data_IF_254638435851
#
_entry.id   IF_254638435851
#
_cell.length_a   1.000
_cell.length_b   1.000
_cell.length_c   1.000
_cell.angle_alpha   90.00
_cell.angle_beta   90.00
_cell.angle_gamma   90.00
#
_symmetry.space_group_name_H-M   'P 1'
#
loop_
_entity.id
_entity.type
_entity.pdbx_description
1 polymer ?
#
# COMPACT_ATOMS: atom_id res chain seq x y z
N UNK A 1 4.73 13.90 -4.07
CA UNK A 1 4.06 12.70 -3.11
C UNK A 1 4.69 13.46 -1.61
N UNK A 2 5.66 13.84 -1.73
CA UNK A 2 6.26 14.51 -0.26
C UNK A 2 5.02 15.47 0.37
N UNK A 3 5.02 16.19 -0.19
CA UNK A 3 4.04 17.47 0.36
C UNK A 3 2.68 17.01 0.30
N UNK A 4 2.32 16.12 0.24
CA UNK A 4 1.22 15.36 0.41
C UNK A 4 0.92 14.55 1.67
N UNK A 5 2.38 14.10 2.05
CA UNK A 5 2.44 13.29 3.07
C UNK A 5 3.10 13.77 4.40
N UNK A 6 2.71 13.29 5.41
CA UNK A 6 3.30 13.61 6.78
C UNK A 6 4.52 13.14 7.15
N UNK A 7 4.67 11.63 6.63
CA UNK A 7 5.78 11.19 6.59
C UNK A 7 6.12 9.83 5.47
N UNK A 8 7.07 9.37 5.60
CA UNK A 8 7.04 8.03 4.59
C UNK A 8 8.71 7.16 5.88
N UNK A 9 8.06 6.21 6.03
CA UNK A 9 8.74 5.42 7.39
C UNK A 9 8.67 3.66 6.51
N UNK A 10 9.56 3.54 6.93
CA UNK A 10 10.05 1.49 6.49
C UNK A 10 9.39 0.92 7.94
N UNK A 11 9.07 -0.24 7.19
CA UNK A 11 7.81 -1.36 8.14
C UNK A 11 9.02 -1.53 8.85
N UNK A 12 8.33 -2.83 9.78
CA UNK A 12 9.40 -3.72 10.71
C UNK A 12 10.15 -4.60 10.06
N UNK A 13 11.40 -4.75 10.75
CA UNK A 13 12.57 -5.52 10.58
C UNK A 13 12.24 -6.95 11.04
N UNK A 14 11.53 -7.76 10.85
CA UNK A 14 11.59 -8.67 11.24
C UNK A 14 10.65 -10.18 10.63
N UNK A 15 11.28 -11.18 10.72
CA UNK A 15 10.58 -13.04 10.25
C UNK A 15 9.58 -12.30 10.41
N UNK A 16 8.79 -13.54 9.62
CA UNK A 16 7.37 -13.85 10.00
C UNK A 16 7.02 -14.89 10.21
N UNK A 17 6.14 -15.28 10.90
CA UNK A 17 5.90 -16.49 12.08
C UNK A 17 4.58 -17.14 11.50
N UNK A 18 3.60 -18.14 11.82
CA UNK A 18 2.29 -18.22 11.70
C UNK A 18 1.61 -17.34 12.22
N UNK A 19 0.52 -17.36 11.55
CA UNK A 19 -0.96 -16.39 12.26
C UNK A 19 -0.71 -16.54 13.87
N UNK A 20 -0.81 -15.73 14.39
CA UNK A 20 -1.48 -16.01 15.57
C UNK A 20 -2.52 -15.57 16.47
N UNK A 21 -4.12 -15.75 15.22
CA UNK A 21 -4.91 -14.74 15.33
C UNK A 21 -5.40 -13.25 15.61
N UNK A 22 -3.96 -12.76 15.80
CA UNK A 22 -4.61 -11.43 16.09
C UNK A 22 -3.81 -10.58 15.19
N UNK A 23 -2.64 -10.23 15.07
CA UNK A 23 -1.55 -9.65 14.40
C UNK A 23 -0.75 -9.95 13.08
N UNK A 24 -1.67 -9.59 11.87
CA UNK A 24 -1.17 -9.59 10.57
C UNK A 24 -0.10 -8.97 10.25
N UNK A 25 0.50 -9.78 8.98
CA UNK A 25 1.81 -8.76 8.78
C UNK A 25 1.72 -8.89 7.22
N UNK A 26 1.42 -7.74 6.86
CA UNK A 26 1.66 -8.04 5.34
C UNK A 26 2.97 -6.88 5.07
N UNK A 27 3.80 -8.01 4.22
CA UNK A 27 4.66 -7.96 3.58
C UNK A 27 4.74 -7.68 1.60
N UNK A 28 5.73 -7.21 1.12
CA UNK A 28 5.44 -7.23 -0.48
C UNK A 28 4.63 -7.99 -1.53
N UNK A 29 4.91 -9.44 -1.14
CA UNK A 29 4.39 -10.71 -1.56
C UNK A 29 3.14 -11.27 -1.33
N UNK A 30 2.39 -9.98 -0.20
CA UNK A 30 1.19 -10.26 0.16
C UNK A 30 0.24 -8.92 -0.69
N UNK A 31 0.91 -7.92 -1.07
CA UNK A 31 -0.16 -7.44 -1.93
C UNK A 31 -0.35 -8.12 -3.41
N UNK A 32 -1.76 -8.44 -3.95
CA UNK A 32 -1.87 -8.71 -4.83
C UNK A 32 -2.06 -7.75 -6.29
N UNK A 33 -0.66 -8.53 -7.20
CA UNK A 33 -0.92 -7.82 -8.32
C UNK A 33 -2.00 -7.25 -9.09
N UNK A 34 -3.09 -7.60 -9.43
CA UNK A 34 -4.49 -7.03 -9.68
C UNK A 34 -5.01 -6.33 -9.58
N UNK A 35 -5.41 -6.43 -8.25
CA UNK A 35 -6.71 -5.55 -7.11
C UNK A 35 -5.74 -4.71 -6.18
N UNK A 36 -4.52 -4.91 -6.18
CA UNK A 36 -3.60 -3.91 -5.09
C UNK A 36 -4.12 -4.00 -4.24
N UNK A 37 -4.44 -5.29 -3.28
CA UNK A 37 -5.38 -5.06 -1.99
C UNK A 37 -4.50 -6.70 -1.79
N UNK A 38 -4.65 -6.86 0.15
CA UNK A 38 -4.04 -7.48 0.94
C UNK A 38 -4.07 -9.06 0.80
N UNK A 39 -3.64 -9.54 0.00
CA UNK A 39 -4.14 -11.13 -0.15
C UNK A 39 -3.99 -11.91 1.72
N UNK A 40 -5.42 -12.33 1.68
CA UNK A 40 -5.44 -12.91 3.58
C UNK A 40 -5.57 -14.41 3.42
N UNK A 41 -4.85 -15.14 1.81
CA UNK A 41 -5.25 -16.43 2.16
C UNK A 41 -3.77 -17.29 3.27
N UNK A 42 -3.06 -16.60 3.17
CA UNK A 42 -1.40 -16.86 3.66
C UNK A 42 -0.88 -16.31 4.89
N UNK A 43 -1.87 -15.68 5.68
CA UNK A 43 -1.58 -14.48 6.60
C UNK A 43 -0.27 -14.83 7.70
N UNK A 44 -0.08 -13.83 7.76
CA UNK A 44 1.49 -14.42 8.80
C UNK A 44 1.30 -13.35 9.92
N UNK A 45 2.06 -13.83 10.86
CA UNK A 45 2.11 -12.48 12.17
C UNK A 45 3.86 -12.09 11.87
N UNK A 46 4.03 -11.08 12.79
CA UNK A 46 5.52 -10.85 12.81
C UNK A 46 5.94 -11.81 13.73
N UNK A 47 7.42 -11.99 14.01
CA UNK A 47 8.29 -13.07 15.10
C UNK A 47 8.91 -11.92 15.29
N UNK A 48 8.43 -11.25 16.41
CA UNK A 48 8.85 -9.95 17.12
C UNK A 48 8.31 -10.04 18.86
N UNK A 49 8.80 -9.28 19.46
CA UNK A 49 8.25 -8.69 20.46
C UNK A 49 7.23 -7.30 20.14
N UNK A 50 6.19 -7.13 20.13
CA UNK A 50 5.39 -6.59 19.57
C UNK A 50 5.04 -5.25 21.07
N UNK A 51 5.50 -5.39 22.40
CA UNK A 51 5.13 -4.38 22.72
C UNK A 51 5.80 -3.01 22.63
N UNK A 52 6.85 -2.44 21.72
CA UNK A 52 7.11 -1.40 21.28
C UNK A 52 6.72 -1.15 19.94
N UNK A 53 6.30 -1.64 18.94
CA UNK A 53 5.74 -2.31 17.27
C UNK A 53 4.76 -0.99 17.16
N UNK A 54 3.75 -0.33 18.19
CA UNK A 54 3.01 0.46 17.84
C UNK A 54 3.20 1.43 16.73
N UNK A 55 3.96 1.56 16.37
CA UNK A 55 4.24 2.47 15.52
C UNK A 55 4.24 2.17 14.06
N UNK A 56 4.48 0.65 13.54
CA UNK A 56 3.93 -0.49 12.82
C UNK A 56 2.85 -0.84 12.14
N UNK A 57 1.90 -0.41 13.08
CA UNK A 57 0.41 -0.49 12.80
C UNK A 57 -0.11 0.05 12.04
N UNK A 58 -0.63 -0.50 11.07
CA UNK A 58 -1.32 0.71 9.89
C UNK A 58 -3.10 1.30 10.31
N UNK A 59 -3.30 2.37 9.73
CA UNK A 59 -4.22 3.45 10.04
C UNK A 59 -5.32 3.56 8.50
N UNK A 60 -6.81 3.74 8.80
CA UNK A 60 -7.20 3.81 7.75
C UNK A 60 -6.92 5.10 6.60
N UNK A 61 -6.57 5.04 5.15
CA UNK A 61 -5.97 5.59 4.56
C UNK A 61 -4.41 5.82 4.23
N UNK A 62 -3.81 4.60 5.30
CA UNK A 62 -2.19 4.50 5.05
C UNK A 62 -1.78 4.08 3.77
N UNK A 63 -0.77 4.21 3.13
CA UNK A 63 -0.58 3.81 1.47
C UNK A 63 0.86 3.26 1.91
N UNK A 64 0.87 1.70 1.21
CA UNK A 64 2.17 1.08 1.52
C UNK A 64 2.96 1.04 -0.38
N UNK A 65 4.21 0.62 -0.21
CA UNK A 65 5.18 1.11 -0.71
C UNK A 65 6.19 0.18 -1.02
N UNK A 66 6.00 -0.98 -2.51
CA UNK A 66 6.95 -1.99 -2.22
C UNK A 66 8.46 -1.55 -2.72
N UNK A 67 9.18 -1.83 -1.85
CA UNK A 67 10.56 -1.24 -2.02
C UNK A 67 11.62 -1.84 -2.99
N UNK A 68 11.51 -3.17 -2.77
CA UNK A 68 12.54 -4.24 -3.83
C UNK A 68 11.84 -4.87 -4.15
N UNK A 69 13.06 -5.57 -5.36
CA UNK A 69 12.64 -6.86 -5.87
C UNK A 69 11.94 -6.75 -7.29
N UNK A 70 10.91 -7.76 -7.29
CA UNK A 70 10.14 -8.01 -8.32
C UNK A 70 8.71 -7.10 -8.17
N UNK A 71 8.64 -6.73 -6.88
CA UNK A 71 7.37 -6.25 -6.44
C UNK A 71 8.01 -4.50 -6.26
N UNK A 72 8.62 -4.02 -6.62
CA UNK A 72 9.60 -2.70 -7.00
C UNK A 72 8.14 -1.86 -7.14
N UNK A 73 7.55 -1.09 -6.88
CA UNK A 73 6.02 -0.33 -7.32
C UNK A 73 4.94 -0.36 -6.93
N UNK A 74 4.70 -1.91 -5.90
CA UNK A 74 3.25 -2.31 -6.10
C UNK A 74 3.08 -1.64 -4.93
N UNK A 75 1.87 -1.34 -4.74
CA UNK A 75 1.09 0.08 -3.87
C UNK A 75 -0.08 -0.45 -3.22
N UNK A 76 -0.43 -0.37 -1.81
CA UNK A 76 -1.95 -0.95 -1.17
C UNK A 76 -1.87 0.44 -0.37
N UNK A 77 -3.71 0.96 -0.16
CA UNK A 77 -4.00 0.87 0.50
C UNK A 77 -4.69 0.55 1.91
N UNK A 78 -4.38 1.12 3.03
CA UNK A 78 -4.98 0.03 4.07
C UNK A 78 -6.19 0.18 4.57
N UNK A 79 -7.54 -0.29 4.64
CA UNK A 79 -8.51 -0.52 5.28
C UNK A 79 -8.74 -0.83 6.36
N UNK A 80 -9.54 -0.27 7.56
CA UNK A 80 -10.12 -0.83 8.37
C UNK A 80 -10.36 -2.45 8.90
N UNK A 81 -11.25 -2.81 7.55
CA UNK A 81 -11.83 -3.75 7.48
C UNK A 81 -10.74 -5.07 7.64
N UNK A 82 -9.73 -5.07 7.42
CA UNK A 82 -8.62 -5.84 7.52
C UNK A 82 -8.56 -5.73 8.73
N UNK A 83 -8.59 -5.39 9.88
CA UNK A 83 -8.11 -5.47 11.34
C UNK A 83 -7.03 -4.86 11.48
N UNK A 84 -5.67 -5.29 12.58
CA UNK A 84 -4.84 -5.24 13.03
C UNK A 84 -3.60 -5.85 12.10
N UNK A 85 -2.95 -4.79 11.29
CA UNK A 85 -1.99 -4.47 10.84
C UNK A 85 -0.75 -4.60 10.48
N UNK A 86 0.38 -5.35 10.50
CA UNK A 86 1.65 -4.63 10.43
C UNK A 86 2.60 -4.90 9.12
N UNK A 87 3.36 -3.85 9.04
CA UNK A 87 3.67 -3.95 7.57
C UNK A 87 5.04 -4.18 7.85
N UNK A 88 5.84 -4.94 6.60
CA UNK A 88 7.27 -5.21 6.69
C UNK A 88 8.40 -4.70 6.42
N UNK A 89 9.28 -4.53 6.46
CA UNK A 89 10.56 -3.88 6.15
C UNK A 89 11.10 -3.18 4.90
N UNK A 90 10.47 -4.49 4.10
CA UNK A 90 10.39 -4.09 2.30
C UNK A 90 9.25 -3.18 1.94
N UNK A 91 8.35 -2.47 2.70
CA UNK A 91 7.68 -2.01 2.43
C UNK A 91 7.34 -0.63 3.02
N UNK A 92 7.66 0.55 2.52
CA UNK A 92 7.08 1.92 2.72
C UNK A 92 6.14 2.66 3.41
N UNK A 93 5.82 3.55 4.76
CA UNK A 93 4.63 3.37 4.34
C UNK A 93 4.22 5.34 4.34
N UNK A 94 3.16 5.61 3.60
CA UNK A 94 2.96 6.73 3.54
C UNK A 94 1.99 7.47 4.20
N UNK A 95 2.13 8.63 5.36
CA UNK A 95 0.96 8.87 5.91
C UNK A 95 0.74 10.56 5.21
N UNK A 96 -0.78 9.89 4.72
CA UNK A 96 -1.29 11.02 4.15
C UNK A 96 -2.07 12.15 4.91
N UNK A 97 -1.36 13.79 4.64
CA UNK A 97 -1.91 14.72 5.72
C UNK A 97 -3.63 14.84 5.31
N UNK A 98 -3.89 15.21 6.40
CA UNK A 98 -5.58 15.76 6.61
C UNK A 98 -6.03 16.32 5.50
N UNK A 99 -5.47 17.69 4.65
CA UNK A 99 -5.81 18.23 3.39
C UNK A 99 -6.05 17.44 2.36
N UNK A 100 -5.60 16.64 2.19
CA UNK A 100 -5.60 15.33 1.17
C UNK A 100 -6.51 14.21 1.32
N UNK A 101 -7.22 13.54 0.12
CA UNK A 101 -7.41 12.67 -0.09
C UNK A 101 -7.02 11.12 -0.14
N UNK A 102 -6.34 10.28 1.14
CA UNK A 102 -5.65 9.22 0.61
C UNK A 102 -6.02 8.00 -0.59
N UNK A 103 -7.20 8.11 -0.79
CA UNK A 103 -8.09 7.26 -2.05
C UNK A 103 -7.85 7.55 -3.17
N UNK A 104 -7.60 9.47 -3.72
CA UNK A 104 -7.27 9.62 -4.79
C UNK A 104 -5.92 9.52 -4.96
N UNK A 105 -4.83 9.92 -3.52
CA UNK A 105 -3.23 9.52 -3.90
C UNK A 105 -3.24 8.71 -4.35
N UNK A 106 -3.52 6.90 -3.47
CA UNK A 106 -3.77 6.14 -3.97
C UNK A 106 -3.62 5.64 -5.32
N UNK A 107 -5.04 6.39 -5.76
CA UNK A 107 -5.44 5.81 -7.35
C UNK A 107 -4.67 6.25 -8.30
N UNK A 108 -3.68 7.93 -7.80
CA UNK A 108 -2.31 8.02 -8.82
C UNK A 108 -1.38 7.52 -8.71
N UNK A 109 -1.20 5.81 -7.52
CA UNK A 109 -0.13 5.28 -7.63
C UNK A 109 -0.51 4.35 -8.78
N UNK A 110 -1.92 3.83 -9.25
CA UNK A 110 -1.99 3.13 -10.40
C UNK A 110 -2.31 3.78 -11.95
N UNK A 111 -1.46 4.88 -12.29
CA UNK A 111 -1.09 5.22 -13.08
C UNK A 111 -0.49 5.11 -13.85
N UNK A 112 -0.36 4.96 -15.32
CA UNK A 112 1.08 5.12 -16.21
C UNK A 112 2.12 6.04 -15.82
N UNK A 113 1.60 7.45 -15.54
CA UNK A 113 2.66 8.26 -15.16
C UNK A 113 3.45 7.76 -13.49
N UNK A 114 2.71 6.93 -12.90
CA UNK A 114 3.54 6.15 -11.53
C UNK A 114 4.42 5.39 -12.76
N UNK A 115 3.66 4.13 -13.47
CA UNK A 115 4.42 3.13 -13.48
C UNK A 115 5.62 3.63 -14.37
N UNK A 116 5.76 4.82 -15.01
CA UNK A 116 6.96 5.31 -15.88
C UNK A 116 8.08 5.71 -14.33
N UNK A 117 7.55 6.95 -13.46
CA UNK A 117 8.46 7.12 -12.65
C UNK A 117 9.00 5.80 -11.40
N UNK A 118 8.25 4.92 -11.75
CA UNK A 118 8.92 3.36 -11.35
C UNK A 118 9.81 2.67 -11.98
N UNK A 119 9.76 3.23 -12.98
CA UNK A 119 10.50 2.15 -14.23
C UNK A 119 11.71 3.28 -14.32
N UNK A 120 12.15 4.23 -14.51
CA UNK A 120 12.92 5.24 -14.35
C UNK A 120 13.79 5.13 -13.23
N UNK A 121 13.16 5.41 -11.75
CA UNK A 121 13.69 5.44 -10.50
C UNK A 121 14.57 4.13 -9.98
N UNK A 122 13.73 2.88 -10.38
CA UNK A 122 14.06 1.66 -9.91
C UNK A 122 15.79 1.21 -10.95
N UNK A 123 15.76 1.45 -12.03
CA UNK A 123 16.95 1.04 -12.57
C UNK A 123 18.37 1.45 -12.44
N UNK A 124 18.70 1.98 -11.14
CA UNK A 124 19.73 2.74 -11.12
C UNK A 124 21.09 1.64 -10.52
N UNK A 125 20.94 0.22 -10.06
CA UNK A 125 21.47 -0.39 -9.67
C UNK A 125 21.10 -2.22 -10.25
N UNK A 126 21.60 -2.80 -10.11
CA UNK A 126 21.72 -4.69 -10.29
C UNK A 126 20.67 -5.19 -9.93
N UNK A 127 19.78 -4.81 -8.71
CA UNK A 127 18.66 -5.10 -8.09
C UNK A 127 18.14 -3.78 -8.61
N UNK A 128 16.85 -3.90 -8.79
CA UNK A 128 15.79 -2.88 -8.59
C UNK A 128 15.19 -2.22 -7.29
N UNK A 129 15.16 -1.40 -7.21
CA UNK A 129 14.71 -0.76 -5.84
C UNK A 129 14.61 0.92 -5.79
N UNK A 130 13.49 1.13 -4.77
CA UNK A 130 13.13 2.83 -4.47
C UNK A 130 13.21 2.89 -3.17
N UNK A 131 14.06 3.61 -2.35
CA UNK A 131 14.02 4.17 -1.30
C UNK A 131 12.82 5.17 -0.90
N UNK A 132 12.32 5.59 0.35
CA UNK A 132 11.71 6.34 0.76
C UNK A 132 11.50 7.83 0.08
N UNK A 133 13.34 8.71 -0.01
CA UNK A 133 13.60 9.68 -0.40
C UNK A 133 12.87 9.55 -1.78
N UNK A 134 13.32 9.00 -2.73
CA UNK A 134 12.72 8.68 -4.22
C UNK A 134 10.70 8.61 -4.05
N UNK A 135 10.93 7.60 -3.50
CA UNK A 135 8.88 7.75 -3.62
C UNK A 135 8.62 9.13 -3.13
N UNK A 136 9.11 9.61 -2.08
CA UNK A 136 8.92 11.25 -1.99
C UNK A 136 8.78 12.22 -3.19
N UNK A 137 9.59 11.94 -4.42
CA UNK A 137 9.63 12.90 -5.42
C UNK A 137 8.95 12.43 -6.24
N UNK A 138 7.73 11.47 -6.29
CA UNK A 138 6.93 11.35 -7.36
C UNK A 138 6.06 12.34 -7.73
N UNK A 139 5.73 12.99 -8.61
CA UNK A 139 4.88 13.97 -8.94
C UNK A 139 3.77 13.67 -9.52
N UNK A 140 3.11 14.37 -8.90
CA UNK A 140 0.99 14.32 -9.14
C UNK A 140 0.23 15.68 -9.20
N UNK A 141 -0.54 15.67 -10.29
CA UNK A 141 -1.21 16.61 -10.42
C UNK A 141 -2.20 16.85 -8.85
N UNK A 142 -2.46 17.78 -8.27
CA UNK A 142 -3.70 17.76 -7.47
C UNK A 142 -4.86 18.64 -7.27
N UNK A 143 -5.82 18.20 -7.62
CA UNK A 143 -7.35 19.14 -7.47
C UNK A 143 -7.76 19.48 -6.01
N UNK A 144 -8.97 20.52 -6.27
CA UNK A 144 -9.17 20.56 -4.98
C UNK A 144 -9.51 19.34 -4.22
N UNK A 145 -9.69 19.40 -2.45
CA UNK A 145 -9.98 18.57 -1.95
C UNK A 145 -11.31 17.71 -1.59
N UNK A 146 -12.43 18.31 -2.56
CA UNK A 146 -13.77 18.23 -3.02
C UNK A 146 -14.01 17.17 -3.87
N UNK A 147 -12.88 17.89 -4.97
CA UNK A 147 -12.84 16.77 -6.37
C UNK A 147 -12.14 15.82 -6.11
N UNK A 148 -10.96 15.53 -5.32
CA UNK A 148 -10.38 14.60 -4.72
C UNK A 148 -11.13 13.84 -4.19
N UNK A 149 -12.32 13.69 -3.15
CA UNK A 149 -13.22 12.99 -2.55
C UNK A 149 -13.98 12.54 -3.28
N UNK A 150 -14.39 13.20 -4.51
CA UNK A 150 -15.39 12.91 -5.57
C UNK A 150 -14.67 11.31 -6.23
N UNK A 151 -13.54 11.73 -6.78
CA UNK A 151 -12.63 11.00 -7.54
C UNK A 151 -12.06 9.58 -6.81
N UNK A 152 -11.73 9.84 -5.61
CA UNK A 152 -11.45 8.48 -4.93
C UNK A 152 -12.76 7.87 -4.20
N UNK A 153 -13.79 8.44 -4.27
CA UNK A 153 -14.72 7.53 -4.14
C UNK A 153 -15.33 6.88 -5.28
N UNK A 154 -15.20 7.48 -6.33
CA UNK A 154 -15.73 6.81 -7.58
C UNK A 154 -15.01 5.62 -8.02
N UNK A 155 -13.62 5.85 -7.39
CA UNK A 155 -12.96 4.63 -8.04
C UNK A 155 -13.20 3.68 -7.06
N UNK A 156 -13.28 3.66 -6.01
CA UNK A 156 -13.13 2.69 -4.44
C UNK A 156 -14.39 2.00 -4.78
N UNK A 157 -15.65 2.73 -5.57
CA UNK A 157 -17.31 2.23 -6.06
C UNK A 157 -17.04 1.44 -7.14
N UNK A 158 -15.74 1.61 -8.03
CA UNK A 158 -15.82 0.45 -9.28
C UNK A 158 -14.67 -0.65 -8.43
N UNK A 159 -14.02 -0.54 -7.71
CA UNK A 159 -12.94 -1.65 -7.42
C UNK A 159 -14.07 -2.61 -6.44
N UNK A 160 -15.01 -2.10 -5.88
CA UNK A 160 -15.62 -2.55 -5.10
C UNK A 160 -16.59 -3.37 -5.66
N UNK A 161 -17.46 -2.89 -7.13
CA UNK A 161 -18.28 -3.93 -7.98
C UNK A 161 -17.54 -4.54 -8.60
N UNK A 162 -15.82 -4.37 -9.16
CA UNK A 162 -15.36 -5.83 -9.64
C UNK A 162 -14.97 -6.75 -8.84
N UNK A 163 -14.89 -6.39 -7.67
CA UNK A 163 -14.38 -7.55 -6.82
C UNK A 163 -15.51 -8.44 -6.70
N UNK A 164 -17.06 -7.71 -6.37
CA UNK A 164 -18.18 -8.60 -6.05
C UNK A 164 -18.43 -9.28 -7.66
N UNK A 165 -18.38 -8.50 -8.68
CA UNK A 165 -18.53 -10.02 -9.92
C UNK A 165 -17.56 -11.04 -10.10
N UNK A 166 -15.97 -10.83 -9.54
CA UNK A 166 -15.95 -11.88 -9.76
C UNK A 166 -15.45 -12.33 -8.44
N UNK A 167 -15.90 -12.23 -7.38
CA UNK A 167 -16.76 -13.49 -6.53
C UNK A 167 -17.86 -13.95 -7.16
N UNK A 168 -18.86 -13.47 -7.70
CA UNK A 168 -20.11 -13.99 -8.24
C UNK A 168 -19.56 -15.24 -9.53
N UNK A 169 -18.54 -14.87 -10.55
CA UNK A 169 -17.65 -15.37 -11.37
C UNK A 169 -17.73 -17.20 -10.49
N UNK A 170 -16.37 -17.19 -9.41
CA UNK A 170 -15.92 -17.58 -8.93
C UNK A 170 -17.00 -19.05 -8.34
N UNK A 171 -18.22 -18.44 -7.30
CA UNK A 171 -19.12 -19.39 -6.90
C UNK A 171 -20.27 -19.45 -8.06
N UNK A 172 -20.24 -19.45 -9.37
CA UNK A 172 -20.99 -20.10 -10.64
C UNK A 172 -19.70 -21.27 -11.22
N UNK A 173 -19.09 -21.73 -10.79
CA UNK A 173 -17.82 -23.04 -11.19
C UNK A 173 -17.66 -23.63 -9.75
#
# INVERSE_FOLDING_TARGET
MGELSSSFEYGLNAASKEFDGKNKYIRITDIDDDSHDFNQKDITSPDIDLSNADNFKLREGNILFARTGASVGKTYIYKSSHGLVYYAGFLIRARIKEEYNPGFVFQNTLTNGYQKFIKVTSMRSGQPGINALEYYQFELMVPEKAEQSKIGKYFRQLDNLITLHQRKLLNLV
#
